data_IF_431253664433
#
_entry.id   IF_431253664433
#
_cell.length_a   1.000
_cell.length_b   1.000
_cell.length_c   1.000
_cell.angle_alpha   90.00
_cell.angle_beta   90.00
_cell.angle_gamma   90.00
#
_symmetry.space_group_name_H-M   'P 1'
#
loop_
_entity.id
_entity.type
_entity.pdbx_description
1 polymer ?
#
# COMPACT_ATOMS: atom_id res chain seq x y z
N UNK A 1 -7.44 -22.67 -13.77
CA UNK A 1 -7.32 -20.97 -14.25
C UNK A 1 -7.46 -20.67 -12.91
N UNK A 2 -7.12 -19.61 -13.11
CA UNK A 2 -7.25 -18.84 -12.00
C UNK A 2 -7.79 -17.55 -11.97
N UNK A 3 -8.96 -17.14 -11.50
CA UNK A 3 -9.77 -15.59 -11.95
C UNK A 3 -8.78 -14.40 -11.66
N UNK A 4 -8.06 -14.73 -10.52
CA UNK A 4 -6.76 -13.69 -10.06
C UNK A 4 -6.06 -13.27 -11.51
N UNK A 5 -5.80 -13.34 -12.13
CA UNK A 5 -4.81 -13.11 -13.78
C UNK A 5 -5.47 -12.30 -13.63
N UNK A 6 -7.21 -11.55 -14.16
CA UNK A 6 -7.80 -10.82 -14.89
C UNK A 6 -8.52 -9.75 -14.11
N UNK A 7 -8.04 -8.56 -15.21
CA UNK A 7 -8.49 -7.31 -14.57
C UNK A 7 -10.14 -7.20 -13.92
N UNK A 8 -11.25 -8.06 -14.87
CA UNK A 8 -12.24 -8.16 -14.23
C UNK A 8 -12.79 -8.78 -13.38
N UNK A 9 -12.00 -9.48 -12.44
CA UNK A 9 -11.78 -10.53 -11.29
C UNK A 9 -11.35 -9.74 -10.10
N UNK A 10 -10.11 -9.24 -10.51
CA UNK A 10 -9.26 -8.60 -9.38
C UNK A 10 -8.25 -8.16 -10.20
N UNK A 11 -6.91 -7.96 -9.36
CA UNK A 11 -5.51 -7.02 -9.69
C UNK A 11 -4.47 -7.98 -9.78
N UNK A 12 -4.59 -9.19 -9.78
CA UNK A 12 -3.73 -10.11 -9.80
C UNK A 12 -2.52 -9.87 -8.55
N UNK A 13 -1.37 -10.36 -8.53
CA UNK A 13 -0.80 -10.28 -7.16
C UNK A 13 -0.43 -9.55 -6.43
N UNK A 14 -0.61 -7.82 -6.76
CA UNK A 14 -0.68 -6.58 -6.69
C UNK A 14 -1.57 -6.50 -5.46
N UNK A 15 -2.90 -6.53 -6.03
CA UNK A 15 -4.06 -6.67 -5.18
C UNK A 15 -4.35 -8.05 -4.29
N UNK A 16 -4.17 -9.12 -4.70
CA UNK A 16 -4.41 -9.94 -3.59
C UNK A 16 -3.48 -10.27 -2.24
N UNK A 17 -1.85 -10.54 -2.82
CA UNK A 17 -0.83 -10.70 -2.05
C UNK A 17 -0.11 -9.63 -1.34
N UNK A 18 0.00 -8.32 -2.29
CA UNK A 18 -0.07 -7.12 -2.20
C UNK A 18 -0.36 -6.37 -1.11
N UNK A 19 -1.17 -6.87 -0.92
CA UNK A 19 -1.82 -5.84 0.55
C UNK A 19 -1.46 -6.19 1.38
N UNK A 20 -0.95 -7.74 1.83
CA UNK A 20 -0.15 -8.65 3.29
C UNK A 20 1.25 -7.98 2.88
N UNK A 21 1.97 -7.19 2.18
CA UNK A 21 3.15 -6.73 2.25
C UNK A 21 3.23 -5.01 2.47
N UNK A 22 2.24 -4.48 1.89
CA UNK A 22 2.00 -2.94 1.79
C UNK A 22 1.52 -2.55 3.04
N UNK A 23 0.40 -2.94 3.56
CA UNK A 23 -0.18 -2.54 5.19
C UNK A 23 0.67 -2.46 5.97
N UNK A 24 1.35 -3.47 6.11
CA UNK A 24 2.72 -3.71 7.38
C UNK A 24 3.50 -2.38 7.12
N UNK A 25 3.38 -2.01 6.37
CA UNK A 25 4.68 -1.24 5.85
C UNK A 25 4.07 0.24 6.12
N UNK A 26 3.15 0.57 5.53
CA UNK A 26 2.36 1.43 5.78
C UNK A 26 2.62 1.93 7.41
N UNK A 27 1.49 0.71 8.11
CA UNK A 27 1.72 0.99 9.28
C UNK A 27 3.12 1.97 9.70
N UNK A 28 4.19 0.75 9.68
CA UNK A 28 5.46 1.28 10.26
C UNK A 28 5.68 2.15 10.23
N UNK A 29 5.51 2.99 8.84
CA UNK A 29 5.92 4.67 8.35
C UNK A 29 4.77 5.19 8.93
N UNK A 30 3.72 5.29 9.58
CA UNK A 30 2.87 5.85 10.25
C UNK A 30 2.01 6.74 9.30
N UNK A 31 2.25 6.11 8.23
CA UNK A 31 1.39 6.29 7.28
C UNK A 31 -0.72 6.04 6.87
N UNK A 32 -0.31 5.23 7.93
CA UNK A 32 -2.02 4.06 7.96
C UNK A 32 -3.18 5.05 7.97
N UNK A 33 -3.63 6.44 7.78
CA UNK A 33 -4.16 7.63 7.94
C UNK A 33 -4.17 8.19 6.84
N UNK A 34 -3.39 7.87 6.07
CA UNK A 34 -3.03 9.35 4.56
C UNK A 34 -3.42 8.06 3.50
N UNK A 35 -2.93 8.59 2.34
CA UNK A 35 -2.65 8.05 0.86
C UNK A 35 -1.55 9.01 0.12
N UNK A 36 -0.49 7.79 -0.58
CA UNK A 36 -0.25 8.73 -1.34
C UNK A 36 -0.36 9.70 -2.35
N UNK A 37 0.08 10.92 -3.00
CA UNK A 37 -0.18 12.01 -3.35
C UNK A 37 0.25 11.36 -5.19
N UNK A 38 0.97 10.52 -5.50
CA UNK A 38 1.80 10.02 -6.60
C UNK A 38 2.26 8.37 -6.90
N UNK A 39 1.88 8.05 -8.15
CA UNK A 39 2.07 6.78 -7.62
C UNK A 39 2.50 6.43 -9.44
N UNK A 40 4.13 6.08 -9.34
CA UNK A 40 4.78 5.82 -10.53
C UNK A 40 4.68 4.34 -10.80
N UNK A 41 4.92 3.62 -12.28
CA UNK A 41 4.85 2.30 -12.52
C UNK A 41 6.06 2.18 -13.46
N UNK A 42 7.24 1.37 -13.31
CA UNK A 42 7.84 0.44 -14.43
C UNK A 42 7.14 -0.92 -14.63
N UNK A 43 7.03 -0.97 -15.69
CA UNK A 43 5.99 -2.03 -16.29
C UNK A 43 5.87 -2.08 -17.60
N UNK A 44 6.12 -3.38 -18.11
CA UNK A 44 5.97 -4.10 -19.63
C UNK A 44 3.87 -3.14 -20.03
N UNK A 45 3.84 -3.35 -21.61
CA UNK A 45 2.48 -2.83 -21.40
C UNK A 45 1.90 -4.12 -21.32
N UNK A 46 0.93 -3.50 -20.53
CA UNK A 46 -0.69 -4.77 -19.77
C UNK A 46 -0.98 -5.08 -21.09
N UNK A 47 -1.81 -6.33 -20.97
CA UNK A 47 -3.02 -7.09 -21.62
C UNK A 47 -3.87 -5.95 -20.98
N UNK A 48 -5.10 -6.24 -22.05
CA UNK A 48 -6.28 -5.10 -21.74
C UNK A 48 -6.96 -6.07 -21.01
N UNK A 49 -7.22 -7.53 -20.68
CA UNK A 49 -7.88 -7.98 -20.24
C UNK A 49 -7.19 -8.86 -18.80
N UNK A 50 -6.30 -8.81 -18.87
CA UNK A 50 -5.24 -9.56 -18.30
C UNK A 50 -3.79 -8.81 -17.51
N UNK A 51 -4.13 -9.36 -15.73
CA UNK A 51 -2.73 -8.71 -15.51
C UNK A 51 -1.40 -9.49 -15.37
N UNK A 52 -0.36 -8.22 -15.54
CA UNK A 52 0.95 -8.52 -16.01
C UNK A 52 1.53 -8.54 -15.11
N UNK A 53 2.94 -7.88 -15.11
CA UNK A 53 4.15 -8.32 -14.51
C UNK A 53 4.41 -6.40 -14.36
N UNK A 54 4.87 -6.24 -13.32
CA UNK A 54 6.14 -4.91 -13.04
C UNK A 54 7.17 -5.30 -12.71
N UNK A 55 8.26 -4.16 -12.58
CA UNK A 55 9.76 -3.90 -12.16
C UNK A 55 9.77 -3.14 -10.99
N UNK A 56 8.51 -2.26 -11.04
CA UNK A 56 8.57 -1.46 -9.82
C UNK A 56 7.62 -0.69 -9.60
N UNK A 57 6.68 -0.10 -8.76
CA UNK A 57 6.12 0.47 -8.22
C UNK A 57 6.63 1.53 -7.17
N UNK A 58 6.60 2.62 -7.78
CA UNK A 58 6.61 3.82 -6.44
C UNK A 58 5.36 4.77 -6.16
N UNK A 59 4.94 4.46 -4.33
CA UNK A 59 4.10 5.54 -4.35
C UNK A 59 4.60 6.42 -3.32
N UNK A 60 4.45 7.72 -3.59
CA UNK A 60 4.89 8.77 -2.68
C UNK A 60 4.16 9.33 -1.97
N UNK A 61 4.46 9.94 -0.84
CA UNK A 61 3.66 10.56 0.11
C UNK A 61 3.48 12.08 0.21
N UNK A 62 3.35 12.98 0.27
CA UNK A 62 3.00 14.51 0.52
C UNK A 62 4.54 15.34 1.17
N UNK A 63 5.14 14.34 2.25
CA UNK A 63 6.25 14.58 3.55
C UNK A 63 7.01 14.13 2.25
N UNK A 64 7.35 13.39 1.25
CA UNK A 64 8.23 12.93 0.42
C UNK A 64 8.31 11.19 0.89
N UNK A 65 8.27 10.88 1.57
CA UNK A 65 8.39 9.37 2.00
C UNK A 65 7.52 8.33 1.18
N UNK A 66 8.21 7.39 0.90
CA UNK A 66 8.33 6.64 -0.56
C UNK A 66 7.60 5.05 0.12
N UNK A 67 7.38 4.18 -0.65
CA UNK A 67 7.12 3.19 -0.13
C UNK A 67 7.37 2.31 -1.93
N UNK A 68 8.53 1.72 -2.09
CA UNK A 68 8.83 1.15 -2.91
C UNK A 68 8.44 -0.57 -3.28
N UNK A 69 7.28 -1.34 -4.27
CA UNK A 69 6.98 -2.05 -4.67
C UNK A 69 8.23 -2.55 -5.50
N UNK A 70 8.78 -3.64 -5.17
CA UNK A 70 10.01 -4.11 -6.10
C UNK A 70 9.13 -5.49 -6.71
N UNK A 71 9.33 -5.51 -8.02
CA UNK A 71 8.88 -6.85 -8.79
C UNK A 71 9.75 -7.62 -9.66
N UNK A 72 9.33 -8.04 -10.97
CA UNK A 72 10.26 -9.08 -11.84
C UNK A 72 11.60 -8.39 -11.72
N UNK A 73 12.82 -9.42 -12.12
CA UNK A 73 14.07 -8.96 -11.96
C UNK A 73 14.96 -8.25 -10.41
N UNK A 74 14.02 -8.22 -9.74
CA UNK A 74 14.47 -7.68 -8.12
C UNK A 74 15.04 -8.73 -7.42
N UNK A 75 16.68 -9.28 -6.94
CA UNK A 75 17.08 -10.08 -6.08
C UNK A 75 16.82 -9.27 -4.76
N UNK A 76 16.44 -9.67 -3.45
CA UNK A 76 16.60 -9.13 -2.46
C UNK A 76 18.13 -10.00 -1.80
N UNK A 77 18.91 -9.29 -1.74
CA UNK A 77 19.97 -9.76 -0.59
C UNK A 77 20.34 -9.63 0.45
N UNK A 78 21.17 -10.07 1.23
CA UNK A 78 21.31 -9.56 2.92
C UNK A 78 21.53 -8.13 3.34
N UNK A 79 22.48 -7.91 2.26
CA UNK A 79 22.54 -6.11 2.45
C UNK A 79 21.71 -5.11 1.80
N UNK A 80 20.58 -5.62 1.07
CA UNK A 80 19.79 -4.96 1.18
C UNK A 80 18.69 -4.37 2.03
N UNK A 81 18.31 -3.08 2.23
CA UNK A 81 17.73 -2.28 3.52
C UNK A 81 16.28 -2.70 2.90
N UNK A 82 15.69 -2.73 3.80
CA UNK A 82 13.91 -2.47 3.35
C UNK A 82 13.52 -1.27 4.02
N UNK A 83 14.30 -0.76 4.83
CA UNK A 83 13.79 0.88 5.45
C UNK A 83 14.95 1.46 5.20
N UNK A 84 14.70 2.97 4.73
CA UNK A 84 16.00 3.81 4.37
C UNK A 84 15.45 4.83 4.75
N UNK A 85 15.91 5.81 5.49
CA UNK A 85 15.95 7.22 5.88
C UNK A 85 16.98 8.20 6.49
N UNK A 86 16.78 9.28 6.88
CA UNK A 86 18.27 10.33 7.05
C UNK A 86 18.86 9.49 8.34
N UNK A 87 18.46 9.28 9.13
CA UNK A 87 19.00 8.12 10.24
C UNK A 87 19.85 7.44 10.30
N UNK A 88 19.54 6.57 9.01
CA UNK A 88 19.90 5.25 8.70
C UNK A 88 19.37 3.83 8.11
N UNK A 89 19.68 3.13 8.34
CA UNK A 89 18.77 1.69 7.06
C UNK A 89 18.07 0.83 8.52
N UNK A 90 17.40 0.17 7.78
CA UNK A 90 17.18 -1.54 8.78
C UNK A 90 17.10 -2.76 7.45
N UNK A 91 17.83 -3.61 7.96
CA UNK A 91 18.25 -4.96 7.02
C UNK A 91 17.47 -6.00 7.64
N UNK A 92 17.25 -6.93 6.94
CA UNK A 92 16.53 -8.51 7.05
C UNK A 92 16.91 -8.38 8.83
N UNK A 93 15.88 -9.08 9.83
CA UNK A 93 16.53 -9.46 11.18
C UNK A 93 16.50 -8.08 11.99
N UNK A 94 16.33 -7.13 11.57
CA UNK A 94 16.25 -5.82 12.26
C UNK A 94 17.66 -5.33 12.41
N UNK A 95 18.32 -5.64 11.34
CA UNK A 95 19.88 -4.84 11.79
C UNK A 95 19.61 -3.35 11.39
N UNK A 96 20.14 -2.89 12.24
CA UNK A 96 20.44 -0.98 11.77
C UNK A 96 21.66 -0.49 11.86
N UNK A 97 21.70 -0.05 11.33
CA UNK A 97 22.85 1.09 11.27
C UNK A 97 22.93 2.47 11.72
N UNK A 98 21.65 3.12 12.70
CA UNK A 98 21.67 3.50 13.58
C UNK A 98 22.34 3.56 14.67
N UNK A 99 23.33 4.36 15.63
CA UNK A 99 24.21 3.87 16.42
C UNK A 99 23.45 3.73 17.97
N UNK A 100 23.72 2.56 18.31
CA UNK A 100 23.11 2.60 19.67
C UNK A 100 21.65 2.53 19.93
N UNK A 101 20.92 1.94 19.01
CA UNK A 101 19.74 1.75 18.65
C UNK A 101 18.74 1.18 19.63
N UNK A 102 19.09 -0.14 20.13
CA UNK A 102 18.84 -1.24 21.12
C UNK A 102 18.79 -0.39 22.87
N UNK A 103 19.76 0.27 22.87
CA UNK A 103 20.15 1.27 24.13
C UNK A 103 18.63 2.20 24.05
N UNK A 104 18.84 2.64 22.70
CA UNK A 104 17.52 4.57 22.84
C UNK A 104 15.91 3.64 22.68
N UNK A 105 16.06 2.36 22.34
CA UNK A 105 14.96 1.50 22.20
C UNK A 105 14.48 1.38 23.73
N UNK A 106 15.13 0.78 24.53
CA UNK A 106 14.95 0.60 25.62
C UNK A 106 14.44 1.28 26.53
N UNK A 107 15.18 2.61 26.21
CA UNK A 107 14.78 4.19 27.07
C UNK A 107 13.08 4.58 26.35
N UNK A 108 12.25 3.89 25.87
CA UNK A 108 11.32 4.25 25.11
C UNK A 108 9.90 3.61 25.99
N UNK A 109 9.29 3.97 26.83
CA UNK A 109 7.95 3.35 27.00
C UNK A 109 7.06 2.32 26.38
N UNK A 110 6.86 1.40 26.37
CA UNK A 110 6.20 0.73 26.20
C UNK A 110 5.00 1.57 25.53
N UNK A 111 4.61 0.52 24.11
CA UNK A 111 3.32 1.21 23.27
C UNK A 111 2.05 0.55 24.14
N UNK A 112 1.35 1.61 24.07
CA UNK A 112 -0.01 1.45 24.64
C UNK A 112 -0.71 -0.08 24.03
N UNK A 113 -1.55 -0.74 24.33
CA UNK A 113 -1.81 -1.91 23.89
C UNK A 113 -2.79 -1.47 23.03
N UNK A 114 -2.76 -2.32 21.40
CA UNK A 114 -4.00 -2.29 20.84
C UNK A 114 -5.44 -2.53 21.05
N UNK A 115 -5.74 -2.26 21.25
CA UNK A 115 -7.88 -3.18 21.08
C UNK A 115 -8.06 -3.91 19.70
N UNK A 116 -7.62 -5.17 19.96
CA UNK A 116 -7.54 -6.00 19.18
C UNK A 116 -8.97 -7.22 19.71
N UNK A 117 -9.52 -7.05 20.63
CA UNK A 117 -10.51 -7.73 20.39
C UNK A 117 -12.35 -7.17 19.98
N UNK A 118 -12.57 -7.49 18.99
CA UNK A 118 -13.46 -6.96 17.82
C UNK A 118 -14.59 -7.29 18.89
N UNK A 119 -15.41 -7.95 19.68
CA UNK A 119 -16.54 -8.20 20.30
C UNK A 119 -17.16 -7.45 21.11
N UNK A 120 -15.12 -6.83 21.94
CA UNK A 120 -14.99 -5.91 23.07
C UNK A 120 -15.29 -4.55 22.97
N UNK A 121 -14.57 -4.10 21.48
CA UNK A 121 -14.75 -2.93 21.02
C UNK A 121 -16.19 -2.98 20.34
N UNK A 122 -17.31 -3.66 20.06
CA UNK A 122 -18.85 -3.54 19.01
C UNK A 122 -19.29 -3.16 20.62
N UNK A 123 -19.38 -3.89 21.55
CA UNK A 123 -19.88 -3.69 23.05
C UNK A 123 -19.80 -2.48 23.75
N UNK A 124 -18.61 -2.14 23.76
CA UNK A 124 -18.13 -0.92 24.74
C UNK A 124 -17.92 0.36 23.67
N UNK A 125 -18.43 0.22 22.34
CA UNK A 125 -17.94 1.16 20.80
C UNK A 125 -16.87 1.80 21.36
N UNK A 126 -15.62 1.20 21.63
CA UNK A 126 -14.47 1.51 21.58
C UNK A 126 -13.78 1.36 20.29
N UNK A 127 -13.08 2.36 19.73
CA UNK A 127 -11.99 1.95 18.51
C UNK A 127 -11.42 0.47 18.30
N UNK A 128 -11.98 -0.18 17.31
CA UNK A 128 -10.96 -1.21 17.53
C UNK A 128 -9.69 -0.87 16.55
N UNK A 129 -8.41 -1.49 16.34
CA UNK A 129 -7.24 -0.78 15.97
C UNK A 129 -7.25 -1.17 14.24
N UNK A 130 -7.83 -1.78 14.11
CA UNK A 130 -7.74 -2.54 12.27
C UNK A 130 -9.29 -1.99 12.38
N UNK A 131 -9.03 -0.30 12.06
CA UNK A 131 -10.97 0.35 12.08
C UNK A 131 -11.18 0.50 10.77
N UNK A 132 -11.97 0.80 9.86
CA UNK A 132 -12.61 0.73 8.61
C UNK A 132 -11.93 2.18 8.10
N UNK A 133 -11.06 3.01 8.38
CA UNK A 133 -10.44 4.10 7.98
C UNK A 133 -9.05 3.15 7.58
N UNK A 134 -8.16 2.71 8.38
CA UNK A 134 -6.98 2.03 8.23
C UNK A 134 -6.94 0.71 7.11
N UNK A 135 -8.15 0.40 6.93
CA UNK A 135 -8.79 -0.95 6.13
C UNK A 135 -9.04 -0.17 4.99
N UNK A 136 -9.49 1.19 4.66
CA UNK A 136 -9.81 1.63 3.53
C UNK A 136 -8.63 2.20 2.90
N UNK A 137 -7.34 3.03 3.75
CA UNK A 137 -6.21 3.64 3.16
C UNK A 137 -5.29 2.54 2.85
N UNK A 138 -5.23 1.52 3.33
CA UNK A 138 -4.87 0.22 3.10
C UNK A 138 -4.74 -0.33 1.51
N UNK A 139 -5.90 -0.73 1.37
CA UNK A 139 -7.01 -0.83 0.39
C UNK A 139 -6.91 0.10 -0.87
N UNK A 140 -6.92 1.31 -0.46
CA UNK A 140 -6.49 2.60 -1.23
C UNK A 140 -4.98 2.65 -2.35
N UNK A 141 -4.14 2.10 -0.93
CA UNK A 141 -2.99 2.06 -1.64
C UNK A 141 -2.47 0.77 -2.89
N UNK A 142 -2.92 -0.25 -2.60
CA UNK A 142 -2.38 -1.38 -3.53
C UNK A 142 -3.84 -1.32 -4.91
N UNK A 143 -4.81 -0.62 -4.91
CA UNK A 143 -5.84 -0.27 -6.08
C UNK A 143 -5.07 1.02 -6.61
N UNK A 144 -4.50 2.04 -6.02
CA UNK A 144 -3.67 2.85 -6.89
C UNK A 144 -2.53 2.48 -7.55
N UNK A 145 -1.96 1.77 -6.92
CA UNK A 145 -0.77 0.86 -7.98
C UNK A 145 -1.51 0.24 -9.12
N UNK A 146 -2.63 -0.65 -9.04
CA UNK A 146 -3.20 -1.58 -9.73
C UNK A 146 -4.13 -0.70 -11.21
N UNK A 147 -3.89 0.86 -10.62
CA UNK A 147 -5.04 1.92 -11.87
C UNK A 147 -3.35 1.96 -12.64
N UNK A 148 -2.44 2.08 -11.73
CA UNK A 148 -0.88 3.06 -12.33
C UNK A 148 -0.82 1.69 -13.93
N UNK A 149 -0.91 0.43 -13.28
CA UNK A 149 -0.28 -0.24 -13.61
C UNK A 149 -0.86 -0.94 -14.96
N UNK A 150 -1.96 -0.72 -14.81
CA UNK A 150 -3.57 -0.97 -16.00
C UNK A 150 -3.18 0.41 -16.98
N UNK A 151 -3.40 1.39 -16.82
CA UNK A 151 -3.13 2.31 -17.56
C UNK A 151 -1.91 2.94 -17.99
N UNK A 152 -0.57 1.99 -16.99
CA UNK A 152 1.09 2.01 -17.62
C UNK A 152 1.32 3.37 -17.77
N UNK A 153 1.09 4.44 -16.44
CA UNK A 153 1.81 5.61 -16.40
C UNK A 153 1.37 6.26 -14.68
N UNK A 154 2.29 7.42 -14.83
CA UNK A 154 2.14 7.88 -13.40
C UNK A 154 0.95 8.83 -13.04
N UNK A 155 0.09 8.60 -11.83
CA UNK A 155 -0.97 8.98 -11.67
C UNK A 155 -0.45 9.90 -10.51
N UNK A 156 -0.97 11.40 -10.04
CA UNK A 156 -1.62 11.65 -8.87
C UNK A 156 -2.93 11.94 -8.43
N UNK A 157 -2.72 11.82 -7.11
CA UNK A 157 -4.06 11.51 -6.06
C UNK A 157 -4.38 12.39 -5.45
N UNK A 158 -5.10 12.63 -5.19
CA UNK A 158 -5.85 13.45 -3.65
C UNK A 158 -6.07 12.84 -2.87
N UNK A 159 -5.70 12.99 -1.73
CA UNK A 159 -6.29 12.25 -0.72
C UNK A 159 -7.49 12.32 0.12
N UNK A 160 -8.19 14.03 -0.11
CA UNK A 160 -9.10 14.33 0.61
C UNK A 160 -10.31 13.99 -0.45
N UNK A 161 -9.85 14.17 -1.69
CA UNK A 161 -11.10 13.85 -2.51
C UNK A 161 -11.13 12.45 -3.00
N UNK A 162 -10.08 11.96 -2.99
CA UNK A 162 -9.75 10.37 -3.26
C UNK A 162 -10.34 10.35 -4.75
N UNK A 163 -9.29 11.56 -5.35
CA UNK A 163 -9.44 11.18 -7.10
C UNK A 163 -8.16 11.16 -7.23
N UNK A 164 -8.37 10.80 -8.91
CA UNK A 164 -7.05 10.89 -9.59
C UNK A 164 -6.77 12.48 -10.41
N UNK A 165 -6.10 13.18 -9.75
CA UNK A 165 -6.25 14.80 -10.31
C UNK A 165 -6.03 15.07 -11.51
N UNK A 166 -7.03 15.11 -12.16
CA UNK A 166 -7.63 15.88 -13.81
C UNK A 166 -7.12 14.61 -14.93
N UNK A 167 -7.61 13.50 -14.18
CA UNK A 167 -7.82 12.35 -15.25
C UNK A 167 -8.70 11.30 -14.99
N UNK A 168 -9.33 11.67 -16.09
CA UNK A 168 -11.26 11.25 -15.87
C UNK A 168 -10.81 9.62 -16.32
N UNK A 169 -9.80 9.29 -17.49
CA UNK A 169 -9.63 7.65 -17.60
C UNK A 169 -9.39 6.88 -16.22
N UNK A 170 -8.54 7.34 -15.06
CA UNK A 170 -8.02 6.76 -13.76
C UNK A 170 -9.47 6.63 -12.90
N UNK A 171 -9.78 7.84 -13.09
CA UNK A 171 -11.33 8.05 -12.26
C UNK A 171 -12.27 6.93 -12.54
N UNK A 172 -12.47 6.84 -13.86
CA UNK A 172 -13.38 5.50 -14.13
C UNK A 172 -12.99 4.34 -13.95
N UNK A 173 -11.86 3.76 -13.21
CA UNK A 173 -10.93 2.64 -12.35
C UNK A 173 -11.26 2.97 -11.28
N UNK A 174 -11.83 3.92 -10.71
CA UNK A 174 -12.40 3.98 -8.85
C UNK A 174 -13.63 3.54 -8.98
N UNK A 175 -14.30 4.07 -9.37
CA UNK A 175 -16.01 3.90 -9.76
C UNK A 175 -16.63 2.69 -10.63
N UNK A 176 -16.57 1.45 -10.37
CA UNK A 176 -16.40 0.21 -11.47
C UNK A 176 -18.04 0.11 -11.23
N UNK A 177 -18.53 0.24 -13.05
CA UNK A 177 -20.09 0.01 -13.06
C UNK A 177 -20.65 -0.91 -12.31
N UNK A 178 -21.59 -0.72 -11.68
CA UNK A 178 -22.01 -2.19 -11.32
C UNK A 178 -23.09 -2.79 -12.03
N UNK A 179 -23.24 -4.14 -12.16
CA UNK A 179 -24.48 -4.60 -12.64
C UNK A 179 -25.89 -4.45 -11.63
N UNK A 180 -27.15 -4.10 -12.48
CA UNK A 180 -28.02 -4.28 -12.15
C UNK A 180 -28.73 -5.79 -10.93
N UNK A 181 -29.35 -5.73 -9.99
CA UNK A 181 -29.99 -4.68 -9.25
C UNK A 181 -28.69 -4.02 -8.32
N UNK A 182 -27.43 -4.20 -7.88
CA UNK A 182 -26.50 -4.07 -7.12
C UNK A 182 -25.62 -2.77 -7.16
N UNK A 183 -26.28 -1.82 -7.61
CA UNK A 183 -25.84 -0.24 -8.13
C UNK A 183 -26.69 0.57 -6.68
N UNK A 184 -25.30 1.26 -5.78
CA UNK A 184 -24.93 1.98 -4.59
C UNK A 184 -25.82 3.25 -5.03
#
# INVERSE_FOLDING_TARGET
QTFRGYWDYDGGGLTDMGQHYMDPVQYLLGKDRTSPVKVEVDAPEQHPDAVGIWRKIVYTYDDGCQIVLEGEGFESKDDTPYIEGPLGKVYKGFRCTIPDVMEKLAELPDPEPQNTDFLECVRTRRRFALDEEIGHRSCTLVNMGACALRLNRTLHFDPVSQLFVGDDAANRLVDQPMRRPWQI
#
